data_IF_405386669544
#
_entry.id   IF_405386669544
#
_cell.length_a   1.000
_cell.length_b   1.000
_cell.length_c   1.000
_cell.angle_alpha   90.00
_cell.angle_beta   90.00
_cell.angle_gamma   90.00
#
_symmetry.space_group_name_H-M   'P 1'
#
loop_
_entity.id
_entity.type
_entity.pdbx_description
1 polymer ?
#
# COMPACT_ATOMS: atom_id res chain seq x y z
N UNK A 1 63.46 -41.11 24.28
CA UNK A 1 62.89 -39.93 24.11
C UNK A 1 61.37 -40.15 23.77
N UNK A 2 60.43 -40.09 24.50
CA UNK A 2 59.37 -40.41 23.05
C UNK A 2 58.36 -39.35 22.51
N UNK A 3 58.81 -38.69 21.68
CA UNK A 3 58.05 -37.87 20.68
C UNK A 3 56.33 -37.35 20.64
N UNK A 4 55.25 -36.88 21.60
CA UNK A 4 54.15 -37.17 21.26
C UNK A 4 53.38 -36.37 20.11
N UNK A 5 52.41 -37.07 19.57
CA UNK A 5 51.53 -36.06 18.38
C UNK A 5 50.83 -35.11 18.67
N UNK A 6 51.38 -33.67 18.04
CA UNK A 6 50.34 -32.78 17.95
C UNK A 6 49.22 -33.49 17.49
N UNK A 7 47.65 -32.99 18.02
CA UNK A 7 46.40 -33.14 17.81
C UNK A 7 46.39 -31.93 17.08
N UNK A 8 46.23 -31.36 15.68
CA UNK A 8 45.40 -30.29 15.11
C UNK A 8 44.15 -29.92 15.17
N UNK A 9 43.41 -29.16 16.14
CA UNK A 9 42.17 -29.18 16.75
C UNK A 9 41.65 -28.16 14.70
N UNK A 10 41.12 -28.56 14.04
CA UNK A 10 40.47 -28.53 12.90
C UNK A 10 39.09 -27.23 13.62
N UNK A 11 39.39 -25.97 13.46
CA UNK A 11 37.80 -25.45 13.67
C UNK A 11 36.77 -24.83 12.37
N UNK A 12 36.16 -26.05 12.30
CA UNK A 12 34.61 -25.94 11.37
C UNK A 12 34.30 -24.90 11.46
N UNK A 13 34.40 -23.77 10.19
CA UNK A 13 33.99 -22.46 10.06
C UNK A 13 32.45 -22.96 9.35
N UNK A 14 31.21 -22.96 10.32
CA UNK A 14 29.84 -22.96 9.90
C UNK A 14 30.03 -21.35 9.17
N UNK A 15 29.48 -21.21 7.91
CA UNK A 15 28.78 -20.63 7.28
C UNK A 15 27.50 -19.92 7.91
N UNK A 16 27.59 -18.66 8.92
CA UNK A 16 26.43 -18.12 9.25
C UNK A 16 25.81 -17.37 7.76
N UNK A 17 24.58 -18.13 7.11
CA UNK A 17 23.71 -17.57 6.20
C UNK A 17 22.74 -16.93 6.69
N UNK A 18 23.57 -15.36 6.05
CA UNK A 18 22.41 -14.24 6.28
C UNK A 18 20.57 -14.76 5.65
N UNK A 19 19.90 -15.19 6.52
CA UNK A 19 18.47 -15.95 5.81
C UNK A 19 18.06 -13.95 5.53
N UNK A 20 18.09 -13.62 4.27
CA UNK A 20 17.27 -12.29 4.26
C UNK A 20 15.75 -12.37 4.21
N UNK A 21 15.29 -11.06 5.39
CA UNK A 21 14.21 -11.39 5.81
C UNK A 21 13.02 -11.27 4.68
N UNK A 22 12.13 -11.93 5.16
CA UNK A 22 10.75 -11.19 3.88
C UNK A 22 10.62 -10.39 3.92
N UNK A 23 10.02 -9.87 2.62
CA UNK A 23 9.70 -8.25 2.75
C UNK A 23 8.62 -7.88 3.06
N UNK A 24 8.22 -6.97 3.84
CA UNK A 24 6.90 -6.57 4.52
C UNK A 24 5.68 -6.70 3.52
N UNK A 25 5.18 -7.36 3.76
CA UNK A 25 3.59 -7.61 2.72
C UNK A 25 2.53 -6.76 3.53
N UNK A 26 1.79 -6.09 2.65
CA UNK A 26 0.33 -5.31 3.01
C UNK A 26 -0.87 -5.76 2.52
N UNK A 27 -2.21 -5.59 3.17
CA UNK A 27 -3.32 -6.03 2.35
C UNK A 27 -4.39 -5.28 2.98
N UNK A 28 -5.43 -4.76 2.03
CA UNK A 28 -6.62 -4.49 2.52
C UNK A 28 -7.58 -5.27 1.62
N UNK A 29 -8.74 -5.11 2.11
CA UNK A 29 -10.04 -5.77 1.90
C UNK A 29 -11.32 -4.44 1.65
N UNK A 30 -11.59 -4.13 0.72
CA UNK A 30 -12.45 -3.19 0.24
C UNK A 30 -13.75 -3.30 -0.31
N UNK A 31 -14.52 -2.42 0.44
CA UNK A 31 -15.96 -2.75 0.60
C UNK A 31 -17.02 -1.35 0.93
N UNK A 32 -17.67 -1.80 0.53
CA UNK A 32 -18.50 -0.24 0.86
C UNK A 32 -18.80 -0.11 2.13
N UNK A 33 -19.25 -0.83 3.52
CA UNK A 33 -19.33 -0.42 4.66
C UNK A 33 -18.63 -0.03 5.34
N UNK A 34 -16.79 -0.17 4.86
CA UNK A 34 -16.43 0.16 5.42
C UNK A 34 -15.92 1.92 5.27
N UNK A 35 -16.81 2.14 3.96
CA UNK A 35 -16.55 3.88 3.86
C UNK A 35 -17.25 4.54 4.94
N UNK A 36 -16.83 6.14 5.03
CA UNK A 36 -17.46 7.06 6.20
C UNK A 36 -17.94 7.63 5.53
N UNK A 37 -19.45 8.25 5.32
CA UNK A 37 -20.23 7.27 5.91
C UNK A 37 -20.19 5.89 4.71
N UNK A 38 -21.12 5.20 5.27
CA UNK A 38 -21.07 3.61 4.76
C UNK A 38 -21.65 3.62 3.73
N UNK A 39 -21.40 2.92 2.08
CA UNK A 39 -21.91 2.64 1.37
C UNK A 39 -22.72 1.29 0.98
N UNK A 40 -24.14 1.87 0.70
CA UNK A 40 -24.25 0.22 -0.02
C UNK A 40 -24.48 -0.69 -1.29
N UNK A 41 -23.45 -0.63 -1.35
CA UNK A 41 -22.81 -1.16 -2.91
C UNK A 41 -22.44 -2.86 -2.79
N UNK A 42 -22.37 -3.20 -3.94
CA UNK A 42 -22.02 -4.74 -4.34
C UNK A 42 -20.51 -4.44 -4.89
N UNK A 43 -20.09 -3.27 -4.71
CA UNK A 43 -18.66 -3.03 -5.12
C UNK A 43 -18.08 -3.93 -4.24
N UNK A 44 -16.29 -4.49 -4.65
CA UNK A 44 -15.44 -4.42 -3.66
C UNK A 44 -14.26 -4.72 -4.10
N UNK A 45 -12.95 -4.78 -3.97
CA UNK A 45 -11.40 -4.79 -4.30
C UNK A 45 -10.64 -5.42 -3.46
N UNK A 46 -8.84 -5.41 -3.77
CA UNK A 46 -8.11 -5.83 -2.54
C UNK A 46 -7.39 -4.84 -3.20
N UNK A 47 -6.00 -4.68 -2.33
CA UNK A 47 -4.77 -4.22 -2.80
C UNK A 47 -3.63 -4.99 -1.38
N UNK A 48 -3.17 -5.57 -2.81
CA UNK A 48 -2.06 -6.53 -1.85
C UNK A 48 -0.78 -5.35 -2.24
N UNK A 49 0.04 -5.10 -1.16
CA UNK A 49 1.25 -4.58 -1.69
C UNK A 49 2.88 -5.49 -0.63
N UNK A 50 3.98 -5.23 -1.09
CA UNK A 50 5.49 -5.58 -0.73
C UNK A 50 6.05 -4.59 -0.70
N UNK A 51 7.19 -4.62 0.18
CA UNK A 51 8.23 -3.80 0.15
C UNK A 51 9.50 -3.98 -0.73
N UNK A 52 9.86 -4.06 -1.55
CA UNK A 52 11.08 -4.15 -2.54
C UNK A 52 12.53 -2.71 -2.77
N UNK A 53 13.65 -3.37 -2.99
CA UNK A 53 15.14 -2.02 -3.17
C UNK A 53 14.64 -1.01 -3.67
N UNK A 54 13.28 -0.89 -4.88
CA UNK A 54 12.85 0.06 -5.48
C UNK A 54 11.58 0.82 -5.28
N UNK A 55 11.36 0.63 -4.52
CA UNK A 55 10.13 1.05 -3.38
C UNK A 55 8.94 -0.18 -3.09
N UNK A 56 7.65 0.35 -2.95
CA UNK A 56 6.94 -0.47 -2.76
C UNK A 56 5.59 -0.55 -3.72
N UNK A 57 5.93 -1.75 -4.08
CA UNK A 57 4.81 -2.86 -5.18
C UNK A 57 3.41 -2.66 -4.79
N UNK A 58 2.36 -2.58 -5.84
CA UNK A 58 1.55 -2.72 -5.45
C UNK A 58 0.51 -3.15 -6.60
N UNK A 59 -0.36 -3.73 -6.23
CA UNK A 59 -1.75 -4.34 -6.64
C UNK A 59 -2.60 -3.81 -6.32
N UNK A 60 -3.91 -3.05 -7.01
CA UNK A 60 -5.32 -2.73 -6.52
C UNK A 60 -6.28 -3.48 -7.74
N UNK A 61 -7.15 -4.21 -6.94
CA UNK A 61 -8.53 -5.06 -8.04
C UNK A 61 -9.38 -4.35 -7.54
N UNK A 62 -10.29 -3.99 -8.57
CA UNK A 62 -11.78 -3.94 -8.04
C UNK A 62 -12.92 -4.43 -8.76
N UNK A 63 -14.33 -4.62 -8.80
CA UNK A 63 -14.87 -5.24 -9.25
C UNK A 63 -16.39 -4.60 -8.97
N UNK A 64 -17.65 -4.80 -9.47
CA UNK A 64 -18.93 -4.55 -9.35
C UNK A 64 -19.06 -3.32 -8.90
N UNK A 65 -18.61 -2.28 -9.24
CA UNK A 65 -18.89 -0.94 -8.87
C UNK A 65 -20.14 -0.65 -9.91
N UNK A 66 -21.00 0.42 -8.54
CA UNK A 66 -22.10 0.81 -9.08
C UNK A 66 -22.43 2.76 -9.04
N UNK A 67 -21.40 3.06 -8.80
CA UNK A 67 -21.10 4.48 -8.97
C UNK A 67 -21.12 5.06 -10.30
N UNK A 68 -20.87 4.47 -10.98
CA UNK A 68 -20.55 4.94 -12.62
C UNK A 68 -18.79 4.59 -12.91
N UNK A 69 -18.36 5.33 -13.83
CA UNK A 69 -17.40 5.37 -13.79
C UNK A 69 -16.25 5.21 -12.72
N UNK A 70 -15.17 4.78 -12.92
CA UNK A 70 -14.18 4.81 -11.49
C UNK A 70 -13.38 6.30 -11.71
N UNK A 71 -13.13 6.82 -10.63
CA UNK A 71 -12.30 8.41 -10.76
C UNK A 71 -11.52 8.63 -10.49
N UNK A 72 -11.19 7.75 -9.39
CA UNK A 72 -9.62 7.62 -8.43
C UNK A 72 -9.49 6.64 -7.16
N UNK A 73 -8.67 6.11 -7.27
CA UNK A 73 -7.75 5.73 -5.79
C UNK A 73 -6.61 5.80 -5.35
N UNK A 74 -6.62 5.99 -4.14
CA UNK A 74 -5.49 5.99 -3.11
C UNK A 74 -5.44 5.77 -2.02
N UNK A 75 -4.10 6.18 -1.48
CA UNK A 75 -3.89 5.37 -0.20
C UNK A 75 -3.90 6.51 0.85
N UNK A 76 -4.67 7.05 1.70
CA UNK A 76 -5.30 8.04 2.76
C UNK A 76 -4.02 7.33 4.25
N UNK A 77 -4.14 8.62 5.13
CA UNK A 77 -3.76 8.58 6.26
C UNK A 77 -4.70 8.48 6.98
N UNK A 78 -5.52 7.64 7.98
CA UNK A 78 -6.52 7.57 8.91
C UNK A 78 -6.68 6.50 9.48
N UNK A 79 -7.32 6.35 10.52
CA UNK A 79 -7.61 5.67 11.88
C UNK A 79 -9.15 4.77 11.28
N UNK A 80 -9.78 3.61 11.07
CA UNK A 80 -10.33 2.91 11.06
C UNK A 80 -12.01 4.21 11.70
N UNK A 81 -12.62 4.03 10.43
CA UNK A 81 -13.67 5.09 10.20
C UNK A 81 -13.66 6.47 10.66
N UNK A 82 -12.42 6.90 9.97
CA UNK A 82 -12.23 8.70 10.10
C UNK A 82 -11.40 8.43 8.13
N UNK A 83 -12.18 9.66 8.26
CA UNK A 83 -11.80 10.06 6.92
C UNK A 83 -9.94 11.04 6.79
N UNK A 84 -9.19 10.68 6.27
CA UNK A 84 -7.67 11.27 6.14
C UNK A 84 -7.36 11.62 5.11
N UNK A 85 -6.23 12.26 4.98
CA UNK A 85 -5.88 13.11 3.89
C UNK A 85 -5.27 12.10 2.91
N UNK A 86 -4.87 12.55 1.44
CA UNK A 86 -4.08 11.39 0.58
C UNK A 86 -2.89 11.48 0.75
N UNK A 87 -2.29 10.70 1.04
CA UNK A 87 -0.66 10.05 1.02
C UNK A 87 -0.22 9.58 -0.52
N UNK A 88 -1.15 9.14 -1.30
CA UNK A 88 -0.12 8.45 -2.35
C UNK A 88 -1.86 7.97 -3.69
N UNK A 89 -1.59 8.84 -4.33
CA UNK A 89 -2.51 8.56 -5.93
C UNK A 89 -1.98 7.14 -6.33
N UNK A 90 -2.99 6.52 -6.56
CA UNK A 90 -2.95 5.01 -7.12
C UNK A 90 -3.28 5.02 -8.62
N UNK A 91 -4.31 5.57 -9.04
CA UNK A 91 -5.09 6.00 -10.02
C UNK A 91 -5.44 7.13 -10.41
N UNK A 92 -5.78 8.07 -11.45
CA UNK A 92 -6.42 8.83 -11.41
C UNK A 92 -7.10 9.28 -12.86
N UNK A 93 -8.67 9.16 -13.33
CA UNK A 93 -9.16 9.74 -14.32
C UNK A 93 -9.97 11.62 -14.26
N UNK A 94 -9.31 11.88 -13.36
CA UNK A 94 -9.33 13.55 -13.00
C UNK A 94 -8.45 14.41 -13.61
N UNK A 95 -9.03 15.68 -13.84
CA UNK A 95 -8.27 17.00 -14.26
C UNK A 95 -6.81 16.65 -13.83
N UNK A 96 -5.55 17.35 -14.00
CA UNK A 96 -4.57 17.87 -13.80
C UNK A 96 -4.87 19.50 -13.38
N UNK A 97 -4.64 19.97 -12.48
CA UNK A 97 -4.80 19.76 -11.26
C UNK A 97 -6.46 19.27 -10.60
N UNK A 98 -6.70 18.52 -9.84
CA UNK A 98 -5.53 17.80 -8.51
C UNK A 98 -5.02 16.84 -9.21
N UNK A 99 -5.17 15.90 -9.59
CA UNK A 99 -4.84 14.57 -9.71
C UNK A 99 -2.98 15.26 -10.15
N UNK A 100 -1.57 14.20 -9.26
CA UNK A 100 -0.19 15.20 -9.39
C UNK A 100 -0.30 13.86 -10.96
N UNK A 101 1.21 14.94 -11.83
CA UNK A 101 1.66 14.34 -13.26
C UNK A 101 2.15 13.33 -12.77
N UNK A 102 1.57 12.45 -14.15
CA UNK A 102 1.89 11.09 -14.25
C UNK A 102 1.90 10.09 -13.29
N UNK A 103 0.39 10.64 -12.49
CA UNK A 103 -0.70 9.62 -12.04
C UNK A 103 -0.97 8.77 -13.02
N UNK A 104 -1.49 7.27 -13.36
CA UNK A 104 -1.99 6.54 -14.41
C UNK A 104 -3.09 6.62 -14.42
N UNK A 105 -4.31 6.57 -15.81
CA UNK A 105 -5.62 6.21 -15.76
C UNK A 105 -6.20 5.49 -14.83
N UNK A 106 -7.20 5.45 -14.02
CA UNK A 106 -8.51 3.92 -13.37
C UNK A 106 -8.84 3.32 -14.74
N UNK A 107 -8.44 2.15 -15.06
CA UNK A 107 -9.18 1.28 -15.74
C UNK A 107 -10.66 1.13 -15.60
N UNK A 108 -11.46 0.67 -16.36
CA UNK A 108 -13.09 0.97 -15.71
C UNK A 108 -12.76 -0.48 -15.10
N UNK A 109 -14.39 -0.90 -14.44
CA UNK A 109 -14.61 -2.34 -13.52
C UNK A 109 -15.04 -3.28 -14.21
N UNK A 110 -14.77 -4.46 -14.06
CA UNK A 110 -13.19 -5.45 -13.35
C UNK A 110 -12.17 -4.40 -13.79
N UNK A 111 -11.31 -3.95 -12.31
CA UNK A 111 -10.56 -3.46 -13.04
C UNK A 111 -9.22 -3.68 -12.10
N UNK A 112 -7.63 -3.01 -12.75
CA UNK A 112 -6.75 -3.60 -11.66
C UNK A 112 -5.68 -2.41 -12.37
N UNK A 113 -4.77 -2.09 -11.01
CA UNK A 113 -3.93 -1.08 -10.99
C UNK A 113 -2.85 -1.64 -10.49
N UNK A 114 -1.87 -1.42 -11.06
CA UNK A 114 -0.08 -2.37 -10.41
C UNK A 114 0.73 -0.99 -10.75
N UNK A 115 1.57 -0.49 -9.90
CA UNK A 115 2.62 0.23 -9.88
C UNK A 115 3.85 -0.10 -9.08
N UNK A 116 4.89 0.66 -8.60
CA UNK A 116 5.73 1.66 -7.60
C UNK A 116 5.56 2.34 -7.05
N UNK A 117 5.76 2.59 -5.73
CA UNK A 117 5.58 3.48 -5.25
C UNK A 117 6.67 3.85 -4.37
N UNK A 118 7.24 5.03 -4.63
CA UNK A 118 8.31 5.62 -4.19
C UNK A 118 8.38 7.20 -3.76
N UNK A 119 9.61 7.51 -3.37
CA UNK A 119 9.46 8.96 -2.73
C UNK A 119 8.89 10.11 -3.13
N UNK A 120 8.84 9.93 -4.58
CA UNK A 120 8.44 10.83 -5.87
C UNK A 120 6.51 11.06 -5.86
N UNK A 121 6.15 9.69 -5.61
CA UNK A 121 4.87 10.01 -5.38
C UNK A 121 4.24 9.92 -4.05
N UNK A 122 4.45 10.29 -3.15
CA UNK A 122 4.44 10.85 -1.77
C UNK A 122 3.97 11.94 -1.52
N UNK A 123 2.62 12.69 -1.69
CA UNK A 123 2.53 14.12 -2.02
C UNK A 123 1.85 14.82 -0.73
N UNK A 124 1.58 13.56 0.20
CA UNK A 124 1.58 14.86 1.91
C UNK A 124 0.68 13.39 3.30
N UNK A 125 -0.13 14.13 3.75
CA UNK A 125 -0.85 14.70 3.54
C UNK A 125 -0.46 16.09 4.96
N UNK A 126 0.25 16.95 4.00
CA UNK A 126 1.24 18.23 5.63
C UNK A 126 0.55 18.49 6.70
N UNK A 127 -1.17 18.82 6.83
CA UNK A 127 -1.92 18.96 7.77
C UNK A 127 -2.06 17.57 8.91
N UNK A 128 -1.29 16.37 8.13
CA UNK A 128 -1.30 15.22 9.58
C UNK A 128 0.08 15.35 9.57
N UNK A 129 1.08 16.05 9.03
CA UNK A 129 2.15 16.08 9.59
C UNK A 129 3.25 14.56 8.35
N UNK A 130 3.02 14.58 7.30
CA UNK A 130 3.30 13.77 6.34
C UNK A 130 3.90 15.01 5.18
N UNK A 131 4.89 15.21 4.52
CA UNK A 131 4.90 15.85 4.05
C UNK A 131 5.49 15.67 2.46
N UNK A 132 5.46 15.93 1.37
CA UNK A 132 5.78 15.75 0.36
C UNK A 132 6.80 14.83 -0.01
N UNK A 133 7.08 13.58 -0.55
CA UNK A 133 8.59 12.75 -0.76
C UNK A 133 8.83 11.94 0.87
N UNK A 134 8.16 12.27 1.79
CA UNK A 134 8.43 11.12 3.01
C UNK A 134 7.66 10.15 2.87
N UNK A 135 8.74 9.18 2.25
CA UNK A 135 8.00 7.67 1.77
C UNK A 135 8.04 6.94 3.09
N UNK A 136 9.14 7.06 4.18
CA UNK A 136 9.35 6.61 5.84
C UNK A 136 7.90 6.75 6.25
N UNK A 137 7.24 7.93 5.87
CA UNK A 137 5.84 8.41 6.54
C UNK A 137 4.87 7.04 6.05
N UNK A 138 4.94 7.34 4.82
CA UNK A 138 3.57 6.00 4.24
C UNK A 138 4.11 4.90 4.98
N UNK A 139 5.27 4.24 5.34
CA UNK A 139 5.86 3.09 5.44
C UNK A 139 5.49 2.86 7.04
N UNK A 140 5.63 3.91 7.61
CA UNK A 140 5.13 3.67 9.47
C UNK A 140 3.34 3.94 9.32
N UNK A 141 3.28 4.45 8.80
CA UNK A 141 1.09 4.50 8.26
C UNK A 141 1.02 3.07 8.04
N UNK A 142 1.31 2.25 6.98
CA UNK A 142 0.94 1.15 7.01
C UNK A 142 1.56 -0.16 7.91
N UNK A 143 2.43 0.19 8.56
CA UNK A 143 2.94 -0.41 9.94
C UNK A 143 2.30 -0.40 10.92
N UNK A 144 1.57 0.55 11.46
CA UNK A 144 0.53 0.93 12.56
C UNK A 144 -0.53 0.90 12.35
N UNK A 145 -1.51 0.30 10.87
CA UNK A 145 -2.75 0.35 10.55
C UNK A 145 -3.31 1.17 10.54
N UNK A 146 -2.56 2.97 10.70
CA UNK A 146 -3.33 4.31 10.28
C UNK A 146 -3.26 4.30 8.67
N UNK A 147 -3.04 3.61 7.90
CA UNK A 147 -3.35 3.72 6.05
C UNK A 147 -4.38 2.92 5.68
N UNK A 148 -5.28 3.88 4.99
CA UNK A 148 -6.40 2.92 4.34
C UNK A 148 -6.37 3.37 3.08
N UNK A 149 -7.03 2.38 2.04
CA UNK A 149 -6.66 2.68 0.56
C UNK A 149 -8.34 2.85 0.49
N UNK A 150 -9.12 3.50 -0.86
CA UNK A 150 -10.61 3.84 -1.22
C UNK A 150 -9.92 3.83 -2.84
N UNK A 151 -11.71 3.42 -3.73
CA UNK A 151 -11.73 3.35 -4.54
C UNK A 151 -13.08 4.54 -4.85
N UNK A 152 -13.28 5.88 -5.42
CA UNK A 152 -13.81 6.65 -5.82
C UNK A 152 -14.71 6.18 -7.24
N UNK A 153 -15.67 6.26 -7.51
CA UNK A 153 -16.82 6.70 -8.66
C UNK A 153 -17.34 7.95 -8.71
N UNK A 154 -18.08 8.01 -10.18
CA UNK A 154 -18.61 9.43 -10.72
C UNK A 154 -20.11 9.75 -9.88
N UNK A 155 -20.58 8.93 -8.72
CA UNK A 155 -21.87 9.10 -8.35
C UNK A 155 -21.36 9.15 -6.61
N UNK A 156 -20.09 7.88 -6.28
CA UNK A 156 -19.35 8.02 -4.97
C UNK A 156 -18.36 8.55 -5.12
N UNK A 157 -18.30 10.68 -4.83
CA UNK A 157 -17.02 11.40 -5.62
C UNK A 157 -16.33 10.93 -3.94
N UNK A 158 -16.93 10.94 -2.58
CA UNK A 158 -16.15 10.48 -1.24
C UNK A 158 -15.42 8.96 -1.35
N UNK A 159 -15.95 8.11 -1.97
CA UNK A 159 -15.42 6.81 -2.12
C UNK A 159 -16.67 5.68 -1.41
N UNK A 160 -16.60 5.13 -3.15
CA UNK A 160 -17.42 3.75 -2.91
C UNK A 160 -17.02 2.69 -1.98
N UNK A 161 -16.29 2.09 -2.20
CA UNK A 161 -15.13 0.88 -1.37
C UNK A 161 -14.13 1.33 -0.95
N UNK A 162 -14.21 1.19 0.72
CA UNK A 162 -12.74 1.45 1.54
C UNK A 162 -12.41 0.22 2.06
N UNK A 163 -10.70 0.07 2.57
CA UNK A 163 -10.50 -0.91 3.43
C UNK A 163 -9.00 -0.51 3.74
N UNK A 164 -8.93 -1.07 5.30
CA UNK A 164 -7.69 -0.84 6.13
C UNK A 164 -6.85 -1.30 5.89
N UNK A 165 -5.23 -0.70 5.48
CA UNK A 165 -4.40 -1.21 5.36
C UNK A 165 -3.69 -2.13 6.24
N UNK A 166 -3.80 -3.30 6.36
CA UNK A 166 -2.90 -4.41 7.10
C UNK A 166 -1.31 -4.91 6.76
N UNK A 167 -0.78 -5.25 8.07
CA UNK A 167 0.55 -6.07 7.30
C UNK A 167 0.13 -7.42 7.57
N UNK A 168 0.77 -8.01 6.47
CA UNK A 168 0.16 -9.81 6.18
C UNK A 168 1.54 -10.36 7.45
N UNK A 169 0.96 -10.97 8.03
CA UNK A 169 2.15 -11.83 9.33
C UNK A 169 2.13 -12.87 8.84
N UNK A 170 3.54 -13.63 8.48
CA UNK A 170 3.75 -15.14 7.86
C UNK A 170 3.25 -15.68 8.74
#
# INVERSE_FOLDING_TARGET
>A
MKKAPLIGLAALLVPLGLSAADPARYRANLRGNAEVPSISTAASGTLHSYMASDGLHYELTYKNVEGGDVAQAHIHLGQPHTNGGIIVWLCSNLPIPPTPTGTQACPASPGRVTGVISAIDVVGPDGQGISTGEFNALVAALGNGTAYTNVHTATFGSGEIRGLVSRVVP
#
